data_IF_517301642285
#
_entry.id   IF_517301642285
#
_cell.length_a   1.000
_cell.length_b   1.000
_cell.length_c   1.000
_cell.angle_alpha   90.00
_cell.angle_beta   90.00
_cell.angle_gamma   90.00
#
_symmetry.space_group_name_H-M   'P 1'
#
loop_
_entity.id
_entity.type
_entity.pdbx_description
1 polymer ?
#
# COMPACT_ATOMS: atom_id res chain seq x y z
N UNK A 1 33.49 -43.26 -26.86
CA UNK A 1 32.97 -41.58 -27.15
C UNK A 1 31.79 -41.52 -28.06
N UNK A 2 30.51 -41.45 -28.15
CA UNK A 2 29.46 -41.43 -29.15
C UNK A 2 29.07 -39.92 -28.81
N UNK A 3 28.35 -39.22 -30.01
CA UNK A 3 27.52 -37.91 -29.40
C UNK A 3 26.24 -38.39 -29.47
N UNK A 4 26.06 -37.34 -28.62
CA UNK A 4 24.34 -37.59 -27.87
C UNK A 4 23.50 -35.84 -28.63
N UNK A 5 22.53 -36.25 -28.11
CA UNK A 5 21.59 -34.42 -27.89
C UNK A 5 20.97 -34.47 -26.41
N UNK A 6 21.30 -33.60 -25.50
CA UNK A 6 20.76 -33.36 -24.53
C UNK A 6 19.38 -32.51 -24.49
N UNK A 7 18.06 -32.70 -24.91
CA UNK A 7 16.88 -32.02 -25.07
C UNK A 7 16.45 -31.60 -23.44
N UNK A 8 16.99 -29.92 -23.00
CA UNK A 8 15.99 -29.35 -21.79
C UNK A 8 14.68 -28.82 -22.52
N UNK A 9 13.98 -29.53 -21.65
CA UNK A 9 12.20 -28.91 -21.89
C UNK A 9 11.86 -28.05 -20.80
N UNK A 10 10.72 -27.74 -20.78
CA UNK A 10 10.05 -26.71 -19.70
C UNK A 10 9.24 -25.56 -20.28
N UNK A 11 10.72 -24.93 -20.96
CA UNK A 11 10.45 -23.61 -21.46
C UNK A 11 9.27 -23.64 -22.90
N UNK A 12 8.99 -22.36 -23.55
CA UNK A 12 7.70 -22.63 -24.67
C UNK A 12 8.71 -22.67 -25.76
N UNK A 13 10.37 -23.17 -25.75
CA UNK A 13 10.67 -23.86 -26.82
C UNK A 13 12.29 -24.58 -26.20
N UNK A 14 11.52 -25.66 -26.70
CA UNK A 14 13.08 -26.94 -25.78
C UNK A 14 14.64 -26.32 -26.16
N UNK A 15 15.50 -26.43 -25.62
CA UNK A 15 16.38 -26.05 -25.95
C UNK A 15 17.43 -27.47 -26.18
N UNK A 16 18.34 -27.39 -27.48
CA UNK A 16 18.88 -28.49 -27.89
C UNK A 16 20.79 -28.23 -27.40
N UNK A 17 21.24 -29.48 -26.66
CA UNK A 17 22.61 -29.53 -26.28
C UNK A 17 23.29 -30.27 -27.45
N UNK A 18 23.61 -30.19 -28.54
CA UNK A 18 23.57 -31.08 -29.55
C UNK A 18 25.27 -31.49 -29.54
N UNK A 19 25.80 -32.46 -30.13
CA UNK A 19 27.37 -33.42 -30.44
C UNK A 19 27.65 -33.03 -29.01
N UNK A 20 27.21 -33.79 -28.00
CA UNK A 20 27.49 -33.83 -26.37
C UNK A 20 28.43 -35.29 -26.63
N UNK A 21 30.10 -35.10 -26.46
CA UNK A 21 30.28 -36.76 -26.32
C UNK A 21 30.34 -37.25 -25.14
N UNK A 22 29.50 -38.39 -25.23
CA UNK A 22 29.38 -39.41 -24.12
C UNK A 22 30.35 -40.48 -24.37
N UNK A 23 30.72 -41.72 -22.86
CA UNK A 23 30.86 -42.97 -22.91
C UNK A 23 29.98 -43.85 -22.03
N UNK A 24 29.39 -44.87 -23.19
CA UNK A 24 28.39 -45.37 -23.30
C UNK A 24 28.43 -46.08 -21.63
N UNK A 25 29.97 -46.23 -20.85
CA UNK A 25 30.21 -46.94 -19.67
C UNK A 25 30.88 -45.81 -18.30
N UNK A 26 29.88 -44.55 -19.02
CA UNK A 26 30.10 -43.79 -18.13
C UNK A 26 29.18 -44.08 -16.88
N UNK A 27 29.81 -43.24 -15.94
CA UNK A 27 29.00 -43.96 -14.43
C UNK A 27 27.52 -42.83 -13.86
N UNK A 28 26.68 -43.13 -13.58
CA UNK A 28 25.70 -41.98 -13.16
C UNK A 28 26.13 -41.25 -12.61
N UNK A 29 26.61 -41.28 -11.52
CA UNK A 29 27.45 -39.82 -10.79
C UNK A 29 28.27 -38.65 -12.25
N UNK A 30 28.66 -39.49 -13.11
CA UNK A 30 29.54 -38.63 -13.79
C UNK A 30 28.22 -37.96 -14.97
N UNK A 31 26.99 -38.70 -15.38
CA UNK A 31 25.84 -38.57 -15.88
C UNK A 31 25.22 -37.41 -15.53
N UNK A 32 25.40 -37.06 -14.52
CA UNK A 32 24.24 -36.18 -13.38
C UNK A 32 25.00 -34.96 -13.42
N UNK A 33 26.69 -35.18 -13.12
CA UNK A 33 27.52 -34.21 -13.40
C UNK A 33 27.80 -33.61 -14.78
N UNK A 34 27.30 -34.14 -15.99
CA UNK A 34 27.23 -33.85 -17.19
C UNK A 34 26.39 -32.71 -17.59
N UNK A 35 25.53 -33.33 -16.98
CA UNK A 35 23.77 -32.87 -17.23
C UNK A 35 24.13 -31.47 -16.63
N UNK A 36 24.46 -31.45 -15.42
CA UNK A 36 24.77 -29.81 -14.64
C UNK A 36 25.82 -29.08 -15.47
N UNK A 37 26.86 -29.78 -15.85
CA UNK A 37 27.45 -29.00 -16.50
C UNK A 37 26.84 -28.64 -17.98
N UNK A 38 26.10 -29.11 -18.69
CA UNK A 38 25.59 -28.71 -19.69
C UNK A 38 24.48 -27.35 -19.61
N UNK A 39 23.21 -28.25 -19.15
CA UNK A 39 22.07 -27.05 -18.74
C UNK A 39 22.05 -26.24 -17.36
N UNK A 40 22.98 -26.09 -16.57
CA UNK A 40 22.99 -25.71 -14.99
C UNK A 40 22.15 -26.17 -14.08
N UNK A 41 21.25 -27.25 -14.77
CA UNK A 41 20.77 -27.59 -13.49
C UNK A 41 21.17 -28.49 -12.31
N UNK A 42 21.12 -27.85 -10.77
CA UNK A 42 21.75 -28.55 -9.88
C UNK A 42 21.22 -30.57 -10.11
N UNK A 43 22.53 -31.18 -8.90
CA UNK A 43 21.91 -32.21 -9.30
C UNK A 43 20.99 -32.76 -8.75
N UNK A 44 20.45 -32.10 -7.81
CA UNK A 44 18.96 -32.68 -6.83
C UNK A 44 17.95 -32.35 -7.55
N UNK A 45 18.23 -31.54 -8.75
CA UNK A 45 17.02 -31.05 -8.96
C UNK A 45 16.65 -31.66 -10.85
N UNK A 46 17.08 -32.31 -11.12
CA UNK A 46 17.21 -32.99 -12.08
C UNK A 46 16.26 -34.29 -12.77
N UNK A 47 15.55 -34.01 -13.59
CA UNK A 47 14.85 -35.69 -14.12
C UNK A 47 15.36 -35.18 -15.77
N UNK A 48 15.97 -36.71 -15.51
CA UNK A 48 16.84 -37.20 -16.64
C UNK A 48 15.67 -38.30 -17.16
N UNK A 49 15.44 -38.30 -18.49
CA UNK A 49 14.39 -39.38 -19.33
C UNK A 49 15.19 -39.69 -20.38
N UNK A 50 15.59 -41.02 -20.24
CA UNK A 50 16.23 -41.84 -21.47
C UNK A 50 15.02 -42.40 -22.17
N UNK A 51 15.09 -42.72 -23.43
CA UNK A 51 13.56 -43.21 -24.58
C UNK A 51 12.29 -43.51 -23.67
N UNK A 52 12.09 -42.12 -23.60
CA UNK A 52 10.85 -42.03 -22.64
C UNK A 52 10.84 -42.67 -21.32
N UNK A 53 11.82 -43.24 -20.45
CA UNK A 53 11.95 -43.66 -19.53
C UNK A 53 12.63 -42.81 -18.07
N UNK A 54 12.72 -42.76 -16.88
CA UNK A 54 13.18 -42.44 -16.33
C UNK A 54 14.32 -42.51 -16.01
N UNK A 55 16.07 -42.08 -15.57
CA UNK A 55 17.26 -42.94 -15.86
C UNK A 55 16.77 -43.49 -14.66
N UNK A 56 17.13 -44.80 -15.22
CA UNK A 56 17.73 -46.49 -14.03
C UNK A 56 18.43 -46.20 -13.58
N UNK A 57 18.33 -46.04 -12.02
CA UNK A 57 20.09 -46.41 -11.02
C UNK A 57 20.44 -47.93 -10.96
N UNK A 58 21.17 -47.72 -12.11
CA UNK A 58 22.10 -48.35 -12.37
C UNK A 58 23.55 -48.20 -12.41
N UNK A 59 24.76 -48.95 -12.37
CA UNK A 59 26.14 -47.99 -12.47
C UNK A 59 26.57 -47.54 -13.89
N UNK A 60 26.21 -48.14 -14.98
CA UNK A 60 26.19 -47.09 -16.31
C UNK A 60 24.90 -47.46 -17.23
N UNK A 61 23.87 -46.37 -16.85
CA UNK A 61 22.82 -46.47 -17.50
C UNK A 61 22.60 -45.87 -18.54
N UNK A 62 23.68 -45.68 -19.44
CA UNK A 62 23.53 -45.82 -21.11
C UNK A 62 24.46 -46.64 -21.56
N UNK A 63 24.68 -47.82 -20.87
CA UNK A 63 25.24 -48.81 -21.84
C UNK A 63 25.13 -49.25 -22.93
N UNK A 64 23.71 -49.00 -23.66
CA UNK A 64 23.04 -49.40 -24.99
C UNK A 64 22.58 -48.26 -25.67
N UNK A 65 23.33 -46.83 -25.26
CA UNK A 65 22.48 -45.79 -26.00
C UNK A 65 23.53 -45.48 -27.14
N UNK A 66 22.95 -45.46 -28.49
CA UNK A 66 23.59 -44.96 -29.79
C UNK A 66 23.93 -43.48 -30.33
N UNK A 67 24.46 -43.13 -31.21
CA UNK A 67 24.99 -42.21 -31.68
C UNK A 67 23.81 -41.67 -32.18
N UNK A 68 23.53 -40.09 -31.75
CA UNK A 68 22.66 -39.18 -32.04
C UNK A 68 21.35 -39.53 -31.19
N UNK A 69 21.37 -40.38 -30.08
CA UNK A 69 20.52 -40.55 -29.93
C UNK A 69 20.21 -39.58 -28.36
N UNK A 70 18.84 -39.14 -27.79
CA UNK A 70 18.21 -37.82 -27.42
C UNK A 70 18.07 -38.28 -25.86
N UNK A 71 18.54 -37.71 -25.15
CA UNK A 71 18.25 -37.66 -23.68
C UNK A 71 17.39 -36.55 -23.18
N UNK A 72 16.39 -36.30 -22.50
CA UNK A 72 15.01 -35.46 -22.06
C UNK A 72 15.98 -35.28 -20.78
N UNK A 73 15.98 -33.93 -20.27
CA UNK A 73 16.03 -33.19 -19.10
C UNK A 73 15.07 -32.24 -18.80
N UNK A 74 14.42 -32.34 -17.22
CA UNK A 74 13.89 -31.24 -16.54
C UNK A 74 14.53 -31.11 -15.90
N UNK A 75 13.72 -29.40 -15.14
CA UNK A 75 13.95 -29.30 -13.99
C UNK A 75 12.67 -29.48 -13.15
N UNK A 76 13.08 -30.22 -11.85
CA UNK A 76 11.87 -30.92 -11.00
C UNK A 76 10.95 -29.85 -10.66
N UNK A 77 11.33 -28.12 -10.22
CA UNK A 77 10.70 -26.95 -9.98
C UNK A 77 9.76 -26.46 -11.06
N UNK A 78 9.37 -27.08 -12.35
CA UNK A 78 8.84 -26.42 -13.45
C UNK A 78 7.08 -26.41 -12.72
N UNK A 79 6.23 -27.31 -12.23
CA UNK A 79 5.31 -27.04 -11.39
C UNK A 79 5.28 -25.72 -10.26
N UNK A 80 6.51 -25.61 -9.66
CA UNK A 80 6.33 -24.22 -8.70
C UNK A 80 6.49 -22.97 -9.49
N UNK A 81 7.07 -23.38 -11.00
CA UNK A 81 7.31 -21.86 -11.93
C UNK A 81 5.89 -21.60 -12.14
N UNK A 82 4.72 -22.80 -12.87
CA UNK A 82 3.37 -22.79 -13.03
C UNK A 82 2.67 -21.79 -12.05
N UNK A 83 2.61 -22.67 -10.68
CA UNK A 83 2.02 -21.61 -9.67
C UNK A 83 2.49 -20.53 -9.50
N UNK A 84 3.99 -20.16 -9.32
CA UNK A 84 4.34 -18.54 -9.26
C UNK A 84 3.75 -17.51 -10.38
N UNK A 85 3.75 -17.86 -11.75
CA UNK A 85 3.44 -17.57 -13.22
C UNK A 85 1.91 -17.54 -12.69
N UNK A 86 0.83 -18.27 -12.15
CA UNK A 86 -0.25 -17.89 -12.04
C UNK A 86 -0.83 -16.60 -10.78
N UNK A 87 0.10 -16.83 -9.92
CA UNK A 87 0.09 -15.87 -8.49
C UNK A 87 0.10 -14.67 -9.29
N UNK A 88 1.55 -14.72 -10.23
CA UNK A 88 1.47 -12.89 -10.53
C UNK A 88 0.11 -12.42 -11.56
N UNK A 89 -0.22 -13.40 -12.55
CA UNK A 89 -1.10 -13.14 -13.44
C UNK A 89 -2.46 -12.67 -12.25
N UNK A 90 -2.55 -13.08 -11.80
CA UNK A 90 -4.09 -13.23 -10.63
C UNK A 90 -3.38 -11.20 -10.43
N UNK A 91 -2.65 -11.26 -9.44
CA UNK A 91 -2.48 -9.47 -9.17
C UNK A 91 -1.91 -8.74 -10.19
N UNK A 92 -1.99 -9.07 -11.50
CA UNK A 92 -1.85 -7.86 -12.42
C UNK A 92 -3.49 -8.39 -12.72
N UNK A 93 -3.97 -8.78 -13.06
CA UNK A 93 -5.70 -8.98 -13.14
C UNK A 93 -6.49 -8.16 -11.81
N UNK A 94 -5.69 -7.72 -11.14
CA UNK A 94 -6.97 -7.42 -9.76
C UNK A 94 -7.52 -8.35 -9.07
N UNK A 95 -7.57 -9.87 -9.01
CA UNK A 95 -8.12 -10.59 -8.45
C UNK A 95 -8.84 -10.77 -7.38
N UNK A 96 -9.69 -10.80 -6.97
CA UNK A 96 -9.84 -11.02 -5.31
C UNK A 96 -8.34 -11.34 -4.78
N UNK A 97 -7.98 -10.71 -3.39
CA UNK A 97 -7.11 -11.31 -2.17
C UNK A 97 -5.74 -10.74 -3.43
N UNK A 98 -5.84 -9.77 -3.72
CA UNK A 98 -3.89 -9.63 -4.85
C UNK A 98 -3.29 -9.45 -3.80
N UNK A 99 -3.02 -9.63 -2.28
CA UNK A 99 -2.36 -9.73 -1.34
C UNK A 99 -1.54 -10.75 -1.19
N UNK A 100 -2.91 -11.70 -0.80
CA UNK A 100 -2.69 -13.18 -0.52
C UNK A 100 -1.57 -13.99 -1.77
N UNK A 101 -2.71 -13.59 -2.92
CA UNK A 101 -1.61 -13.96 -4.65
C UNK A 101 -0.48 -13.47 -4.48
N UNK A 102 0.34 -12.46 -4.07
CA UNK A 102 1.43 -11.84 -4.07
C UNK A 102 1.80 -12.23 -3.11
N UNK A 103 1.97 -12.73 -1.97
CA UNK A 103 2.49 -13.20 -0.97
C UNK A 103 3.23 -14.63 -1.54
N UNK A 104 2.14 -15.44 -1.70
CA UNK A 104 1.94 -17.21 -2.67
C UNK A 104 3.41 -16.81 -3.54
N UNK A 105 3.06 -15.84 -4.22
CA UNK A 105 3.91 -15.43 -5.64
C UNK A 105 5.74 -15.03 -5.17
N UNK A 106 5.76 -14.50 -4.18
CA UNK A 106 7.00 -14.05 -3.33
C UNK A 106 7.70 -15.53 -3.15
N UNK A 107 6.42 -16.01 -2.39
CA UNK A 107 7.15 -17.44 -1.09
C UNK A 107 7.77 -18.49 -2.64
N UNK A 108 6.77 -18.51 -3.37
CA UNK A 108 7.48 -19.50 -5.25
C UNK A 108 8.60 -19.14 -5.40
N UNK A 109 8.63 -17.59 -5.87
CA UNK A 109 9.90 -16.91 -6.44
C UNK A 109 11.16 -17.43 -5.53
N UNK A 110 11.07 -17.20 -4.04
CA UNK A 110 12.35 -17.31 -3.14
C UNK A 110 12.72 -19.07 -3.23
N UNK A 111 11.71 -19.81 -3.46
CA UNK A 111 11.84 -21.03 -3.63
C UNK A 111 12.94 -21.39 -5.12
N UNK A 112 12.38 -20.89 -5.85
CA UNK A 112 12.73 -21.14 -7.32
C UNK A 112 14.13 -20.47 -7.28
N UNK A 113 14.65 -19.14 -6.61
CA UNK A 113 15.84 -18.54 -6.92
C UNK A 113 16.85 -19.79 -5.98
N UNK A 114 16.22 -20.15 -5.03
CA UNK A 114 17.08 -21.23 -3.89
C UNK A 114 17.41 -22.75 -4.06
N UNK A 115 16.40 -23.24 -5.64
CA UNK A 115 16.62 -24.39 -6.51
C UNK A 115 17.54 -24.29 -7.70
N UNK A 116 17.82 -22.98 -8.01
CA UNK A 116 18.58 -22.58 -9.10
C UNK A 116 18.07 -22.12 -10.03
N UNK A 117 16.84 -22.06 -10.31
CA UNK A 117 15.84 -22.65 -11.65
C UNK A 117 15.97 -22.01 -12.61
N UNK A 118 16.16 -20.33 -12.37
CA UNK A 118 16.51 -19.28 -13.04
C UNK A 118 17.87 -19.50 -13.67
N UNK A 119 18.48 -19.91 -13.46
CA UNK A 119 20.10 -19.93 -14.45
C UNK A 119 19.67 -21.16 -15.18
N UNK A 120 18.87 -21.91 -15.23
CA UNK A 120 18.45 -22.77 -16.02
C UNK A 120 18.12 -22.36 -17.72
N UNK A 121 16.55 -21.33 -17.15
CA UNK A 121 15.23 -21.25 -18.08
C UNK A 121 15.73 -19.81 -18.56
N UNK A 122 16.67 -18.87 -19.36
CA UNK A 122 16.89 -17.80 -19.89
C UNK A 122 15.40 -16.89 -19.75
N UNK A 123 14.47 -17.21 -20.68
CA UNK A 123 13.20 -16.88 -20.52
C UNK A 123 12.35 -16.61 -19.53
N UNK A 124 12.41 -17.38 -18.25
CA UNK A 124 11.84 -17.31 -17.11
C UNK A 124 12.57 -16.60 -16.43
N UNK A 125 13.62 -16.16 -16.08
CA UNK A 125 14.21 -15.42 -15.73
C UNK A 125 13.55 -13.81 -16.35
N UNK A 126 13.95 -14.01 -17.81
CA UNK A 126 13.24 -12.56 -18.66
C UNK A 126 12.23 -12.00 -17.59
N UNK A 127 10.86 -12.89 -17.89
CA UNK A 127 9.62 -12.60 -17.19
C UNK A 127 9.89 -12.76 -15.49
N UNK A 128 10.67 -12.67 -14.86
CA UNK A 128 10.80 -12.63 -13.08
C UNK A 128 11.39 -11.41 -13.16
N UNK A 129 12.18 -10.93 -14.18
CA UNK A 129 13.08 -9.65 -13.96
C UNK A 129 11.43 -7.96 -13.96
N UNK A 130 11.06 -8.91 -14.79
CA UNK A 130 10.08 -7.89 -15.96
C UNK A 130 8.81 -7.52 -14.59
N UNK A 131 8.53 -8.86 -13.74
CA UNK A 131 7.28 -8.67 -13.55
C UNK A 131 7.48 -8.73 -11.61
N UNK A 132 8.42 -9.36 -11.21
CA UNK A 132 9.00 -9.78 -10.09
C UNK A 132 8.95 -8.37 -9.02
N UNK A 133 9.65 -7.33 -9.69
CA UNK A 133 9.70 -6.51 -8.95
C UNK A 133 9.17 -5.59 -8.15
N UNK A 134 7.49 -5.70 -8.82
CA UNK A 134 6.20 -5.04 -9.12
C UNK A 134 5.48 -6.21 -8.07
N UNK A 135 5.50 -7.08 -8.22
CA UNK A 135 4.73 -8.38 -7.37
C UNK A 135 5.67 -8.36 -5.97
N UNK A 136 7.03 -8.23 -5.28
CA UNK A 136 7.44 -7.86 -4.26
C UNK A 136 7.15 -6.51 -3.51
N UNK A 137 6.93 -6.09 -3.70
CA UNK A 137 6.36 -4.11 -4.25
C UNK A 137 5.33 -4.28 -3.21
N UNK A 138 4.10 -5.41 -3.31
CA UNK A 138 2.91 -5.92 -2.87
C UNK A 138 3.19 -6.48 -1.33
N UNK A 139 4.46 -7.36 -0.99
CA UNK A 139 4.73 -8.60 -0.57
C UNK A 139 5.72 -8.04 0.98
N UNK A 140 6.99 -7.33 0.35
CA UNK A 140 8.19 -7.56 1.21
C UNK A 140 8.61 -5.46 1.39
N UNK A 141 8.64 -4.96 -0.22
CA UNK A 141 9.53 -3.98 0.03
C UNK A 141 8.75 -3.18 0.30
N UNK A 142 8.14 -3.00 1.09
CA UNK A 142 7.12 -1.67 1.70
C UNK A 142 7.31 -1.74 3.30
N UNK A 143 7.09 -2.93 3.82
CA UNK A 143 6.95 -3.16 5.17
C UNK A 143 8.29 -2.88 5.78
N UNK A 144 9.41 -3.69 5.52
CA UNK A 144 10.83 -3.97 6.04
C UNK A 144 11.23 -2.24 5.84
N UNK A 145 11.33 -1.80 4.58
CA UNK A 145 11.47 0.06 4.26
C UNK A 145 10.57 0.38 5.55
N UNK A 146 9.35 0.93 5.66
CA UNK A 146 8.37 1.51 6.35
C UNK A 146 9.24 1.22 7.50
N UNK A 147 9.29 0.04 8.43
CA UNK A 147 9.56 0.02 9.35
C UNK A 147 11.30 0.63 9.59
N UNK A 148 11.86 0.58 9.15
CA UNK A 148 13.23 1.25 9.37
C UNK A 148 13.16 2.59 8.81
N UNK A 149 12.23 3.12 7.91
CA UNK A 149 12.33 4.76 8.12
C UNK A 149 11.54 5.60 8.82
N UNK A 150 10.35 4.37 9.35
CA UNK A 150 9.32 4.84 10.46
C UNK A 150 10.65 4.56 11.61
N UNK A 151 11.09 3.95 12.11
CA UNK A 151 11.92 3.69 13.22
C UNK A 151 12.74 4.88 13.13
N UNK A 152 13.42 5.06 12.19
CA UNK A 152 14.57 6.37 11.91
C UNK A 152 14.08 7.50 12.45
N UNK A 153 12.75 7.64 12.18
CA UNK A 153 12.27 9.01 12.33
C UNK A 153 11.59 9.59 13.86
N UNK A 154 10.98 8.16 14.34
CA UNK A 154 10.81 8.28 15.92
C UNK A 154 11.63 8.31 16.71
N UNK A 155 13.04 7.30 16.22
CA UNK A 155 14.02 7.53 17.26
C UNK A 155 14.78 9.03 16.99
N UNK A 156 14.71 9.47 16.17
CA UNK A 156 15.07 11.56 16.08
C UNK A 156 14.61 12.12 16.94
N UNK A 157 12.65 11.85 16.90
CA UNK A 157 11.89 12.41 18.00
C UNK A 157 12.13 12.43 19.59
N UNK A 158 12.74 11.00 19.75
CA UNK A 158 12.92 10.44 21.01
C UNK A 158 14.16 11.31 21.45
N UNK A 159 15.44 11.32 20.70
CA UNK A 159 16.49 12.12 20.89
C UNK A 159 16.30 13.43 20.86
N UNK A 160 15.41 14.25 20.26
CA UNK A 160 15.57 15.45 20.49
C UNK A 160 14.75 15.39 21.59
N UNK A 161 13.79 14.67 21.63
CA UNK A 161 13.18 15.26 23.64
C UNK A 161 14.67 15.28 24.91
N UNK A 162 15.54 14.71 24.28
CA UNK A 162 16.20 14.19 25.56
C UNK A 162 17.26 12.94 25.49
N UNK A 163 16.50 11.85 24.59
CA UNK A 163 16.77 10.29 25.12
C UNK A 163 17.96 10.07 24.36
N UNK A 164 18.70 9.52 25.65
CA UNK A 164 20.14 9.05 25.09
C UNK A 164 20.55 7.55 24.71
N UNK A 165 19.56 6.89 25.08
CA UNK A 165 19.65 4.84 25.00
C UNK A 165 18.54 4.92 24.24
N UNK A 166 18.65 3.89 23.15
CA UNK A 166 17.78 2.80 22.64
C UNK A 166 16.94 2.26 24.05
N UNK A 167 17.28 1.85 25.24
CA UNK A 167 16.80 0.80 26.26
C UNK A 167 15.63 1.57 26.83
N UNK A 168 15.22 3.24 26.28
CA UNK A 168 13.94 3.99 26.91
C UNK A 168 13.35 3.97 25.30
N UNK A 169 13.91 3.91 24.08
CA UNK A 169 13.02 3.81 23.01
C UNK A 169 12.72 2.46 23.11
N UNK A 170 10.87 2.30 22.91
CA UNK A 170 10.08 0.85 23.08
C UNK A 170 9.12 1.10 21.81
N UNK A 171 9.77 0.12 20.95
CA UNK A 171 8.43 0.12 19.77
C UNK A 171 7.95 -1.34 19.32
N UNK A 172 6.66 -1.41 19.12
CA UNK A 172 6.38 -2.41 18.63
C UNK A 172 5.82 -2.49 17.22
N UNK A 173 5.99 -3.10 16.04
CA UNK A 173 5.31 -2.73 14.72
C UNK A 173 4.78 -4.30 14.70
N UNK A 174 3.46 -3.82 14.43
CA UNK A 174 2.47 -4.69 13.90
C UNK A 174 1.84 -5.04 12.25
N UNK A 175 1.63 -5.17 11.44
CA UNK A 175 0.65 -5.47 10.47
C UNK A 175 -0.48 -5.07 11.03
N UNK A 176 -1.09 -4.07 10.02
CA UNK A 176 -2.25 -3.51 9.79
C UNK A 176 -3.15 -4.70 10.42
N UNK A 177 -3.92 -4.68 11.52
CA UNK A 177 -5.23 -5.76 11.79
C UNK A 177 -6.09 -5.31 10.69
N UNK A 178 -6.51 -6.79 10.15
CA UNK A 178 -7.70 -6.39 9.22
C UNK A 178 -9.05 -5.44 9.35
N UNK A 179 -8.98 -5.30 10.96
CA UNK A 179 -10.54 -4.56 11.37
C UNK A 179 -10.46 -3.55 11.31
N UNK A 180 -9.26 -2.75 10.32
CA UNK A 180 -9.33 -0.61 10.53
C UNK A 180 -8.94 -0.94 9.11
N UNK A 181 -10.51 -0.37 8.43
CA UNK A 181 -10.73 -0.70 6.41
C UNK A 181 -9.34 -0.26 6.03
N UNK A 182 -9.62 0.00 4.48
CA UNK A 182 -8.40 0.35 3.66
C UNK A 182 -7.92 -1.03 3.12
N UNK A 183 -6.98 -0.94 1.58
CA UNK A 183 -6.72 -1.86 0.66
C UNK A 183 -5.58 -1.76 0.58
N UNK A 184 -4.48 -0.81 1.16
CA UNK A 184 -2.57 -0.31 1.50
C UNK A 184 -2.68 -1.16 2.82
N UNK A 185 -1.71 -1.46 2.56
CA UNK A 185 -0.39 -1.61 4.06
C UNK A 185 -0.36 -0.78 4.06
N UNK A 186 -0.57 -0.47 5.28
CA UNK A 186 0.10 -0.09 7.17
C UNK A 186 0.47 -0.76 7.77
N UNK A 187 1.04 -0.09 9.15
CA UNK A 187 1.74 -0.71 10.31
C UNK A 187 0.61 -0.07 11.25
N UNK A 188 0.71 -1.26 12.44
CA UNK A 188 0.24 -0.57 13.58
C UNK A 188 1.26 -0.53 14.59
N UNK A 189 1.97 1.17 15.09
CA UNK A 189 3.13 1.37 15.77
C UNK A 189 2.41 1.64 17.22
N UNK A 190 3.00 0.86 17.96
CA UNK A 190 3.16 1.46 19.87
C UNK A 190 4.58 2.34 19.86
N UNK A 191 4.65 3.53 19.87
CA UNK A 191 6.24 4.41 19.98
C UNK A 191 5.88 4.95 21.67
N UNK A 192 6.98 4.48 22.53
CA UNK A 192 7.06 5.35 23.56
C UNK A 192 8.52 6.46 23.89
N UNK A 193 8.25 7.83 23.37
CA UNK A 193 9.32 8.66 23.46
C UNK A 193 9.77 8.97 24.57
N UNK A 194 10.70 9.53 24.55
CA UNK A 194 11.40 10.25 26.14
C UNK A 194 10.56 11.25 26.92
N UNK A 195 10.71 10.87 28.15
CA UNK A 195 9.65 11.43 28.96
C UNK A 195 8.04 11.16 28.62
N UNK A 196 7.83 10.32 27.90
CA UNK A 196 6.30 9.52 27.58
C UNK A 196 6.16 8.32 28.59
N UNK A 197 4.75 8.48 29.45
CA UNK A 197 4.85 7.34 30.30
C UNK A 197 4.06 6.44 29.96
N UNK A 198 3.34 6.13 28.94
CA UNK A 198 2.87 5.08 27.84
C UNK A 198 3.33 5.16 26.67
N UNK A 199 3.48 4.39 26.04
CA UNK A 199 3.21 4.49 24.79
C UNK A 199 2.07 4.75 23.48
N UNK A 200 2.58 5.36 22.69
CA UNK A 200 1.17 5.63 21.75
C UNK A 200 0.94 4.92 20.84
N UNK A 201 0.30 4.92 20.38
CA UNK A 201 -0.62 3.86 19.10
C UNK A 201 -0.37 4.54 18.01
N UNK A 202 0.49 4.69 17.22
CA UNK A 202 -0.13 4.96 15.63
C UNK A 202 -0.39 3.99 14.28
N UNK A 203 -1.57 4.72 13.56
CA UNK A 203 -1.29 3.71 12.26
C UNK A 203 -0.53 4.30 11.36
N UNK A 204 0.21 3.50 10.64
CA UNK A 204 1.13 4.83 9.89
C UNK A 204 0.75 3.64 8.04
N UNK A 205 0.94 4.70 7.51
CA UNK A 205 0.23 4.09 5.70
C UNK A 205 1.12 5.10 4.64
N UNK A 206 1.58 4.04 3.94
CA UNK A 206 2.08 4.97 3.08
C UNK A 206 1.45 5.62 1.75
N UNK A 207 1.63 7.12 1.42
CA UNK A 207 0.72 8.05 0.95
C UNK A 207 0.81 6.96 -0.71
N UNK A 208 -0.58 7.31 -0.71
CA UNK A 208 -1.46 6.11 -2.27
C UNK A 208 -0.54 6.17 -3.45
N UNK A 209 -0.50 7.32 -4.24
CA UNK A 209 1.15 7.69 -4.91
C UNK A 209 2.14 7.01 -5.22
N UNK A 210 2.45 6.19 -4.05
CA UNK A 210 3.66 5.12 -3.95
C UNK A 210 4.14 3.82 -4.98
N UNK A 211 2.74 3.19 -5.27
CA UNK A 211 2.47 1.85 -5.79
C UNK A 211 2.50 2.55 -7.08
N UNK A 212 1.69 3.08 -7.38
CA UNK A 212 0.87 2.66 -8.71
C UNK A 212 0.77 4.05 -10.18
N UNK A 213 2.40 5.00 -9.97
CA UNK A 213 2.81 5.60 -11.49
C UNK A 213 3.86 5.66 -11.46
N UNK A 214 4.91 6.08 -12.85
CA UNK A 214 5.49 6.35 -13.18
C UNK A 214 6.57 7.77 -12.62
N UNK A 215 5.60 8.21 -11.75
CA UNK A 215 5.95 9.39 -10.75
C UNK A 215 5.44 9.18 -9.25
N UNK A 216 6.09 8.97 -8.32
CA UNK A 216 6.12 8.97 -6.85
C UNK A 216 5.82 10.41 -6.59
N UNK A 217 4.83 11.03 -6.63
CA UNK A 217 4.41 12.77 -6.08
C UNK A 217 4.08 12.51 -4.69
N UNK A 218 4.25 13.25 -3.92
CA UNK A 218 3.35 13.82 -2.64
C UNK A 218 2.79 14.33 -2.83
N UNK A 219 1.36 13.61 -2.61
CA UNK A 219 0.23 14.13 -2.70
C UNK A 219 0.27 15.43 -1.12
N UNK A 220 0.30 16.55 -1.80
CA UNK A 220 0.29 17.53 -1.12
C UNK A 220 -1.12 18.15 -0.31
N UNK A 221 -2.07 17.61 -1.33
CA UNK A 221 -3.31 18.34 -0.76
C UNK A 221 -3.64 17.00 0.14
N UNK A 222 -3.36 15.60 -0.07
CA UNK A 222 -3.96 14.95 1.16
C UNK A 222 -3.13 15.24 2.59
N UNK A 223 -1.76 15.40 2.13
CA UNK A 223 -1.33 16.02 3.52
C UNK A 223 -2.32 17.30 4.11
N UNK A 224 -2.45 18.32 3.36
CA UNK A 224 -3.22 19.21 4.25
C UNK A 224 -4.73 18.95 4.34
N UNK A 225 -5.04 18.24 3.53
CA UNK A 225 -6.42 17.67 4.19
C UNK A 225 -6.27 16.84 6.17
N UNK A 226 -4.96 15.88 5.80
CA UNK A 226 -5.19 15.66 7.11
C UNK A 226 -4.33 16.58 8.15
N UNK A 227 -3.66 17.72 7.96
CA UNK A 227 -3.43 18.61 8.86
C UNK A 227 -4.64 19.65 9.13
N UNK A 228 -5.53 19.75 8.67
CA UNK A 228 -6.93 20.69 8.37
C UNK A 228 -7.95 19.96 9.34
N UNK A 229 -7.96 18.42 9.45
CA UNK A 229 -8.80 17.84 9.85
C UNK A 229 -8.31 17.65 11.60
N UNK A 230 -6.88 17.55 11.57
CA UNK A 230 -6.08 17.76 12.99
C UNK A 230 -6.42 18.66 14.18
N UNK A 231 -5.91 19.90 12.76
CA UNK A 231 -6.74 21.10 14.02
C UNK A 231 -8.01 21.71 14.18
N UNK A 232 -8.89 20.58 13.03
CA UNK A 232 -10.28 20.62 13.44
C UNK A 232 -10.93 20.31 14.47
N UNK A 233 -10.01 18.99 15.26
CA UNK A 233 -10.64 18.12 15.84
C UNK A 233 -11.82 16.93 15.50
N UNK A 234 -11.38 17.01 13.95
CA UNK A 234 -11.93 15.90 13.51
C UNK A 234 -11.47 14.78 13.20
N UNK A 235 -9.96 15.28 12.66
CA UNK A 235 -9.21 13.91 12.40
C UNK A 235 -8.10 13.41 13.59
N UNK A 236 -7.40 12.47 13.63
CA UNK A 236 -6.61 12.14 14.48
C UNK A 236 -5.40 13.14 14.10
N UNK A 237 -4.08 12.84 15.28
CA UNK A 237 -2.83 13.72 15.06
C UNK A 237 -1.97 13.03 14.07
N UNK A 238 -1.71 13.74 13.60
CA UNK A 238 -1.12 13.42 12.30
C UNK A 238 0.78 13.95 12.19
N UNK A 239 1.70 13.26 11.89
CA UNK A 239 3.20 13.11 11.65
C UNK A 239 3.26 12.63 9.98
N UNK A 240 3.92 13.58 9.55
CA UNK A 240 4.68 13.61 7.65
C UNK A 240 5.75 13.04 8.26
N UNK A 241 5.70 11.88 7.29
CA UNK A 241 7.41 10.93 7.47
C UNK A 241 8.02 11.17 6.03
N UNK A 242 8.75 12.30 6.02
CA UNK A 242 9.26 12.58 4.49
C UNK A 242 10.53 12.03 4.42
N UNK A 243 11.05 11.32 3.54
CA UNK A 243 12.54 10.57 3.11
C UNK A 243 13.19 11.28 1.96
N UNK A 244 14.08 11.05 2.19
CA UNK A 244 15.31 11.72 0.80
C UNK A 244 14.91 10.70 -0.02
N UNK A 245 15.19 10.94 -1.69
CA UNK A 245 14.88 9.97 -2.16
C UNK A 245 16.06 9.15 -2.91
N UNK A 246 15.54 7.87 -2.67
CA UNK A 246 15.72 6.64 -2.59
C UNK A 246 16.11 6.22 -4.20
N UNK A 247 16.90 5.81 -5.09
CA UNK A 247 17.22 4.70 -6.90
C UNK A 247 16.12 5.60 -7.63
N UNK A 248 16.02 7.13 -7.43
CA UNK A 248 14.96 8.11 -7.76
C UNK A 248 13.32 8.12 -7.38
N UNK A 249 12.83 7.46 -6.16
CA UNK A 249 11.58 6.85 -5.77
C UNK A 249 11.79 7.68 -4.56
N UNK A 250 10.68 9.00 -3.88
CA UNK A 250 10.33 9.48 -2.72
C UNK A 250 9.08 8.65 -1.89
N UNK A 251 9.54 7.90 -0.76
CA UNK A 251 8.70 7.75 -0.21
C UNK A 251 8.10 8.38 0.85
N UNK A 252 7.15 8.79 1.02
CA UNK A 252 6.64 9.17 2.01
C UNK A 252 5.10 8.61 2.66
N UNK A 253 5.28 8.60 4.37
CA UNK A 253 4.30 7.97 4.99
C UNK A 253 3.65 8.66 6.17
N UNK A 254 2.47 8.48 6.53
CA UNK A 254 1.72 9.13 6.94
C UNK A 254 1.44 8.66 8.25
N UNK A 255 1.78 9.40 9.83
CA UNK A 255 1.29 8.30 10.99
C UNK A 255 0.58 9.25 12.13
N UNK A 256 -0.80 8.89 11.89
CA UNK A 256 -1.67 9.20 12.80
C UNK A 256 -1.62 8.52 13.56
N UNK A 257 -2.02 9.45 15.24
CA UNK A 257 -2.23 8.62 16.43
C UNK A 257 -3.74 7.96 15.94
N UNK A 258 -3.37 6.71 16.58
CA UNK A 258 -5.28 5.92 16.80
C UNK A 258 -5.64 6.57 18.28
N UNK A 259 -6.95 6.68 17.84
CA UNK A 259 -8.04 6.85 19.67
C UNK A 259 -8.89 6.02 18.97
N UNK A 260 -8.79 5.41 20.31
CA UNK A 260 -9.88 3.96 20.44
C UNK A 260 -11.55 4.50 20.81
N UNK A 261 -11.34 6.34 20.50
CA UNK A 261 -12.43 6.53 20.90
C UNK A 261 -13.26 6.59 19.54
N UNK A 262 -12.69 6.42 18.30
CA UNK A 262 -13.19 6.27 17.01
C UNK A 262 -14.53 5.56 16.89
N UNK A 263 -16.16 5.93 16.46
CA UNK A 263 -16.88 5.05 16.19
C UNK A 263 -17.23 5.13 14.40
N UNK A 264 -17.40 4.20 14.00
CA UNK A 264 -17.35 4.19 12.44
C UNK A 264 -18.52 4.04 12.30
N UNK A 265 -19.39 5.09 11.54
CA UNK A 265 -20.87 5.11 11.06
C UNK A 265 -21.28 3.11 10.94
N UNK A 266 -20.69 2.73 10.00
CA UNK A 266 -20.81 1.40 9.34
C UNK A 266 -20.77 0.34 10.92
N UNK A 267 -20.47 0.37 11.77
CA UNK A 267 -20.94 0.16 13.60
C UNK A 267 -22.00 0.92 14.01
N UNK A 268 -22.62 1.69 13.64
CA UNK A 268 -23.85 2.37 14.11
C UNK A 268 -25.23 1.49 13.12
N UNK A 269 -26.10 1.01 13.94
CA UNK A 269 -27.17 0.40 13.11
C UNK A 269 -28.55 1.18 13.76
N UNK A 270 -28.87 1.72 14.64
CA UNK A 270 -29.84 2.51 15.35
C UNK A 270 -30.23 3.90 15.00
N UNK A 271 -31.09 4.68 14.64
CA UNK A 271 -31.17 5.68 14.28
C UNK A 271 -30.74 6.65 15.59
N UNK A 272 -31.02 6.22 16.59
CA UNK A 272 -31.03 6.80 18.02
C UNK A 272 -29.35 7.05 18.00
N UNK A 273 -28.27 5.98 17.72
CA UNK A 273 -27.30 6.21 17.88
C UNK A 273 -26.26 7.50 17.04
N UNK A 274 -26.90 7.69 16.30
CA UNK A 274 -26.48 8.83 14.87
C UNK A 274 -26.12 10.08 15.66
N UNK A 275 -25.25 11.05 16.03
CA UNK A 275 -25.45 12.51 16.26
C UNK A 275 -25.26 13.00 14.87
N UNK A 276 -26.73 13.69 14.34
CA UNK A 276 -27.26 14.31 13.69
C UNK A 276 -26.06 15.69 13.25
N UNK A 277 -25.25 16.27 14.20
CA UNK A 277 -24.35 17.74 14.26
C UNK A 277 -23.14 16.88 13.66
N UNK A 278 -22.75 15.25 13.84
CA UNK A 278 -21.32 14.59 13.41
C UNK A 278 -22.12 14.72 11.86
N UNK A 279 -22.86 14.15 11.38
CA UNK A 279 -23.54 14.12 10.02
C UNK A 279 -23.72 15.24 9.27
N UNK A 280 -23.52 16.52 9.71
CA UNK A 280 -24.14 17.66 9.35
C UNK A 280 -22.18 18.24 9.04
N UNK A 281 -21.82 17.65 10.20
CA UNK A 281 -20.01 18.13 9.80
C UNK A 281 -19.05 17.60 8.67
N UNK A 282 -19.57 16.16 8.89
CA UNK A 282 -19.31 15.52 7.55
C UNK A 282 -19.03 15.83 6.15
N UNK A 283 -20.70 16.03 6.35
CA UNK A 283 -21.24 17.00 5.05
C UNK A 283 -20.27 18.32 4.57
N UNK A 284 -20.59 19.30 5.73
CA UNK A 284 -19.63 20.42 5.36
C UNK A 284 -17.78 19.80 5.30
N UNK A 285 -17.36 19.35 5.74
CA UNK A 285 -16.39 18.41 5.59
C UNK A 285 -16.14 18.58 3.91
N UNK A 286 -17.08 17.52 3.25
CA UNK A 286 -16.56 17.12 2.19
C UNK A 286 -17.21 18.47 1.24
N UNK A 287 -17.99 19.05 1.44
CA UNK A 287 -18.18 20.16 0.14
C UNK A 287 -17.35 21.19 0.38
N UNK A 288 -16.87 21.87 1.44
CA UNK A 288 -16.12 22.96 1.62
C UNK A 288 -14.64 22.25 1.23
N UNK A 289 -14.14 21.67 2.04
CA UNK A 289 -12.58 20.92 1.87
C UNK A 289 -12.82 19.68 0.95
N UNK A 290 -13.01 19.71 0.39
CA UNK A 290 -13.18 18.86 -1.28
C UNK A 290 -12.95 17.51 -0.64
N UNK A 291 -13.39 16.99 0.07
CA UNK A 291 -13.01 15.32 1.18
C UNK A 291 -13.69 14.25 0.85
N UNK A 292 -13.24 13.37 0.00
CA UNK A 292 -13.87 12.17 -0.58
C UNK A 292 -13.60 11.19 0.37
N UNK A 293 -14.26 10.13 0.28
CA UNK A 293 -13.90 8.72 0.88
C UNK A 293 -14.62 8.46 2.08
N UNK A 294 -15.46 9.74 2.49
CA UNK A 294 -16.21 9.53 4.10
C UNK A 294 -17.63 8.15 4.05
N UNK A 295 -16.93 6.78 3.36
CA UNK A 295 -17.77 5.58 3.87
C UNK A 295 -17.50 5.34 5.31
N UNK A 296 -18.65 4.30 5.36
CA UNK A 296 -19.01 3.74 6.76
C UNK A 296 -18.28 3.46 7.61
N UNK A 297 -16.64 2.99 7.54
CA UNK A 297 -15.98 2.92 8.24
C UNK A 297 -14.36 3.83 8.37
N UNK A 298 -13.94 5.24 6.95
CA UNK A 298 -13.61 5.82 7.29
C UNK A 298 -13.96 7.35 8.00
N UNK A 299 -15.30 7.35 8.16
CA UNK A 299 -15.66 8.32 8.97
C UNK A 299 -16.85 8.06 10.23
N UNK A 300 -17.20 8.68 10.82
CA UNK A 300 -18.20 8.20 12.04
C UNK A 300 -18.07 9.70 12.70
N UNK A 301 -17.81 9.37 14.31
CA UNK A 301 -18.53 10.25 15.49
C UNK A 301 -16.75 9.77 16.07
N UNK A 302 -17.04 11.03 16.97
CA UNK A 302 -15.89 10.31 18.35
C UNK A 302 -16.96 10.45 19.86
N UNK A 303 -16.23 9.00 20.38
CA UNK A 303 -17.86 9.02 21.66
C UNK A 303 -17.95 9.99 22.48
N UNK A 304 -18.72 9.85 23.07
CA UNK A 304 -19.42 10.79 23.92
C UNK A 304 -19.61 12.20 23.36
N UNK A 305 -18.95 12.53 22.42
CA UNK A 305 -19.38 13.94 21.86
C UNK A 305 -20.44 14.00 20.29
N UNK A 306 -20.62 15.44 20.35
CA UNK A 306 -21.06 15.34 18.60
C UNK A 306 -20.28 15.62 17.31
N UNK A 307 -19.07 15.57 17.98
CA UNK A 307 -18.04 15.96 16.53
C UNK A 307 -17.74 14.89 15.84
N UNK A 308 -17.85 15.36 14.62
CA UNK A 308 -17.87 14.13 13.47
C UNK A 308 -15.92 13.78 14.03
N UNK A 309 -15.56 12.34 13.10
CA UNK A 309 -14.59 11.39 12.66
C UNK A 309 -14.30 11.05 11.39
N UNK A 310 -13.03 11.18 11.33
CA UNK A 310 -12.78 11.36 9.90
C UNK A 310 -11.18 10.83 9.71
N UNK A 311 -11.15 9.27 9.57
CA UNK A 311 -9.33 8.98 9.64
C UNK A 311 -8.73 8.63 8.47
N UNK A 312 -9.33 8.68 7.26
CA UNK A 312 -8.45 8.26 6.01
C UNK A 312 -9.44 9.29 4.91
N UNK A 313 -8.76 10.25 5.10
CA UNK A 313 -9.59 11.33 3.62
C UNK A 313 -9.02 10.90 2.63
N UNK A 314 -9.90 11.04 1.38
CA UNK A 314 -8.90 11.16 0.47
C UNK A 314 -9.77 12.44 -0.84
N UNK A 315 -8.75 13.13 -0.88
CA UNK A 315 -9.20 14.58 -1.86
C UNK A 315 -9.51 14.40 -2.82
N UNK A 316 -10.37 15.13 -3.04
CA UNK A 316 -11.74 15.10 -4.32
C UNK A 316 -11.14 16.91 -5.04
N UNK A 317 -10.93 16.76 -6.36
CA UNK A 317 -11.36 17.39 -7.67
C UNK A 317 -11.81 18.95 -6.61
N UNK A 318 -11.37 20.11 -6.52
CA UNK A 318 -11.43 21.12 -6.38
C UNK A 318 -12.38 21.56 -7.41
N UNK A 319 -13.70 22.40 -6.45
CA UNK A 319 -14.90 22.98 -7.73
C UNK A 319 -15.34 24.31 -6.88
N UNK A 320 -15.56 25.41 -7.84
CA UNK A 320 -16.52 26.58 -7.42
C UNK A 320 -17.80 26.30 -7.43
N UNK A 321 -18.65 26.53 -6.44
CA UNK A 321 -19.99 26.38 -6.17
C UNK A 321 -20.33 27.65 -6.98
N UNK A 322 -21.53 27.93 -7.83
CA UNK A 322 -22.23 28.94 -7.86
C UNK A 322 -23.48 29.35 -6.26
N UNK A 323 -23.88 27.96 -6.36
CA UNK A 323 -24.93 28.31 -4.72
C UNK A 323 -24.28 27.31 -3.97
N UNK A 324 -23.41 27.53 -2.74
CA UNK A 324 -22.50 26.80 -1.75
C UNK A 324 -23.81 25.76 -1.17
N UNK A 325 -24.74 26.86 -0.67
CA UNK A 325 -25.47 26.37 0.35
C UNK A 325 -26.58 25.43 -0.43
N UNK A 326 -26.58 25.47 -1.52
CA UNK A 326 -27.65 24.29 -2.50
C UNK A 326 -26.21 23.06 -2.56
N UNK A 327 -25.15 22.90 -2.78
CA UNK A 327 -24.13 22.13 -2.90
C UNK A 327 -24.09 21.51 -1.08
N UNK A 328 -24.31 22.42 -0.10
CA UNK A 328 -24.01 21.17 1.09
C UNK A 328 -25.55 20.79 1.16
N UNK A 329 -26.42 20.81 1.03
CA UNK A 329 -27.57 20.23 1.37
C UNK A 329 -28.04 19.52 -0.02
N UNK A 330 -27.85 19.32 -0.92
CA UNK A 330 -28.13 18.29 -1.96
C UNK A 330 -27.75 16.93 -1.38
N UNK A 331 -28.91 15.97 -1.93
CA UNK A 331 -28.54 14.98 -1.63
C UNK A 331 -27.27 14.60 -2.66
N UNK A 332 -26.62 13.82 -2.11
CA UNK A 332 -25.72 12.64 -2.16
C UNK A 332 -25.37 11.81 -2.23
N UNK A 333 -24.35 11.09 -2.73
CA UNK A 333 -23.64 9.62 -3.09
C UNK A 333 -22.75 9.56 -2.15
N UNK A 334 -22.48 9.99 -0.54
CA UNK A 334 -21.87 8.97 0.28
C UNK A 334 -21.87 7.83 -0.32
N UNK A 335 -20.84 6.79 -0.08
CA UNK A 335 -21.41 5.20 0.55
C UNK A 335 -21.00 5.33 1.74
N UNK A 336 -22.12 6.05 2.60
CA UNK A 336 -23.37 5.98 3.38
C UNK A 336 -24.54 4.81 3.08
N UNK A 337 -24.64 4.02 4.30
CA UNK A 337 -26.31 3.33 4.28
C UNK A 337 -26.88 3.94 4.58
N UNK A 338 -28.57 3.78 4.41
CA UNK A 338 -29.47 4.43 3.83
C UNK A 338 -30.06 5.25 5.39
N UNK A 339 -29.64 4.97 6.34
CA UNK A 339 -30.34 5.49 7.42
C UNK A 339 -29.18 7.15 7.66
N UNK A 340 -28.09 7.01 8.34
CA UNK A 340 -27.51 8.59 8.05
C UNK A 340 -28.39 9.73 6.91
N UNK A 341 -28.00 8.85 5.44
CA UNK A 341 -28.31 9.80 4.06
C UNK A 341 -30.33 10.04 4.83
N UNK A 342 -30.79 9.12 5.26
CA UNK A 342 -32.04 9.84 5.31
C UNK A 342 -32.59 10.25 6.99
N UNK A 343 -31.63 10.36 7.77
CA UNK A 343 -31.67 11.24 9.20
C UNK A 343 -31.33 13.04 8.19
N UNK A 344 -30.03 12.85 7.32
CA UNK A 344 -29.86 14.19 6.82
C UNK A 344 -31.37 14.98 6.12
N UNK A 345 -31.75 14.14 5.09
CA UNK A 345 -32.97 14.61 4.46
C UNK A 345 -34.44 14.60 5.29
N UNK A 346 -34.73 14.20 6.70
CA UNK A 346 -35.10 14.36 7.02
C UNK A 346 -35.60 15.69 8.17
N UNK A 347 -34.27 15.54 8.28
CA UNK A 347 -33.78 16.56 9.26
C UNK A 347 -34.17 18.11 9.05
N UNK A 348 -34.95 18.80 9.80
CA UNK A 348 -35.51 20.22 9.31
C UNK A 348 -34.47 21.09 9.17
N UNK A 349 -34.81 21.95 7.76
CA UNK A 349 -33.53 22.75 7.20
C UNK A 349 -32.63 24.21 7.90
N UNK A 350 -33.77 24.48 8.83
CA UNK A 350 -33.82 25.38 9.60
C UNK A 350 -32.64 25.09 10.41
N UNK A 351 -32.67 23.89 11.79
CA UNK A 351 -32.01 23.33 12.47
C UNK A 351 -30.86 23.03 11.59
N UNK A 352 -30.96 22.41 10.47
CA UNK A 352 -29.71 22.33 10.20
C UNK A 352 -28.20 23.43 9.84
N UNK A 353 -28.84 24.58 9.31
CA UNK A 353 -28.18 25.17 9.07
C UNK A 353 -27.59 26.18 10.45
N UNK A 354 -28.51 26.06 11.65
CA UNK A 354 -28.14 26.43 13.27
C UNK A 354 -26.97 25.36 13.14
N UNK A 355 -26.87 24.05 13.27
CA UNK A 355 -26.15 23.13 13.33
C UNK A 355 -24.70 23.75 12.49
N UNK A 356 -24.88 23.71 11.67
CA UNK A 356 -23.56 24.12 10.50
C UNK A 356 -23.09 25.39 10.90
N UNK A 357 -24.15 26.42 10.96
CA UNK A 357 -23.42 27.85 11.33
C UNK A 357 -22.30 27.79 12.70
N UNK A 358 -23.19 27.01 13.84
CA UNK A 358 -22.21 26.19 15.04
C UNK A 358 -21.11 25.59 15.03
N UNK A 359 -21.08 24.78 13.58
CA UNK A 359 -19.32 24.19 13.90
C UNK A 359 -18.70 25.16 12.57
N UNK A 360 -19.11 25.90 11.92
CA UNK A 360 -17.77 26.88 11.35
C UNK A 360 -17.78 28.06 11.99
N UNK A 361 -18.66 28.69 13.18
CA UNK A 361 -18.14 29.20 14.06
C UNK A 361 -17.18 29.04 14.86
N UNK A 362 -17.57 27.75 15.34
CA UNK A 362 -16.27 26.54 16.09
C UNK A 362 -14.81 26.45 15.87
N UNK A 363 -15.45 26.03 14.44
CA UNK A 363 -14.03 25.95 13.38
C UNK A 363 -13.03 26.78 13.15
N UNK A 364 -13.54 28.00 13.23
CA UNK A 364 -12.87 29.28 12.59
C UNK A 364 -12.18 29.13 11.49
N UNK A 365 -12.67 28.47 10.83
CA UNK A 365 -12.50 27.58 9.21
C UNK A 365 -11.38 28.01 8.29
N UNK A 366 -11.26 29.43 8.12
CA UNK A 366 -10.53 30.45 7.63
C UNK A 366 -9.03 30.50 8.02
N UNK A 367 -9.15 30.75 9.61
CA UNK A 367 -7.65 30.55 10.08
C UNK A 367 -6.81 29.29 10.08
N UNK A 368 -7.81 28.14 10.14
CA UNK A 368 -7.40 27.08 10.08
C UNK A 368 -7.10 26.48 8.89
N UNK A 369 -7.65 27.22 7.97
CA UNK A 369 -6.58 26.74 6.58
C UNK A 369 -5.41 27.05 6.24
N UNK A 370 -5.46 29.03 7.13
CA UNK A 370 -4.17 29.38 6.87
C UNK A 370 -3.02 28.88 7.98
N UNK A 371 -3.64 28.00 8.96
CA UNK A 371 -2.23 27.32 9.77
C UNK A 371 -2.24 26.52 9.32
N UNK A 372 -2.90 25.40 8.77
CA UNK A 372 -2.33 24.46 8.08
C UNK A 372 -1.75 24.31 6.87
N UNK A 373 -2.33 25.81 5.99
CA UNK A 373 -0.97 25.82 5.07
C UNK A 373 0.45 25.96 5.58
N UNK A 374 0.52 26.76 6.30
CA UNK A 374 2.27 27.45 6.98
C UNK A 374 2.36 26.28 7.32
N UNK A 375 1.75 24.89 8.49
CA UNK A 375 2.48 24.39 8.71
C UNK A 375 3.05 22.75 7.82
N UNK A 376 2.45 22.99 6.60
CA UNK A 376 2.22 22.44 5.54
C UNK A 376 4.05 22.32 4.73
N UNK A 377 3.77 24.07 4.32
CA UNK A 377 5.10 24.52 3.92
C UNK A 377 6.20 24.66 4.86
N UNK A 378 6.44 24.18 5.67
CA UNK A 378 7.47 24.53 7.10
C UNK A 378 7.76 23.16 6.90
N UNK A 379 6.93 21.77 6.82
CA UNK A 379 7.23 20.61 6.79
C UNK A 379 7.89 20.11 5.61
N UNK A 380 7.24 20.86 4.34
CA UNK A 380 7.88 20.87 3.05
C UNK A 380 9.42 21.65 3.14
N UNK A 381 9.48 22.84 3.44
CA UNK A 381 10.97 23.72 3.61
C UNK A 381 12.30 22.54 4.19
N UNK A 382 11.94 21.97 5.25
CA UNK A 382 12.49 21.37 6.26
C UNK A 382 13.88 20.39 5.11
N UNK A 383 12.35 19.62 4.13
CA UNK A 383 13.12 19.12 2.74
C UNK A 383 13.42 19.88 1.66
N UNK A 384 14.69 20.74 1.46
CA UNK A 384 15.32 21.31 0.30
C UNK A 384 14.94 21.21 -1.49
N UNK A 385 14.21 20.26 -1.55
CA UNK A 385 13.56 20.20 -3.02
C UNK A 385 12.23 20.05 -2.78
N UNK A 386 11.27 20.22 -2.21
CA UNK A 386 9.93 20.00 -2.31
C UNK A 386 9.24 21.88 -2.73
N UNK A 387 8.95 22.06 -3.08
CA UNK A 387 8.27 23.20 -3.75
C UNK A 387 6.58 23.04 -3.76
N UNK A 388 5.51 24.20 -3.04
CA UNK A 388 4.26 23.56 -2.84
C UNK A 388 3.44 24.26 -4.38
N UNK A 389 2.93 23.06 -5.16
CA UNK A 389 2.43 23.05 -6.11
C UNK A 389 1.62 24.55 -6.47
N UNK A 390 1.47 24.73 -7.04
CA UNK A 390 0.14 25.53 -8.03
C UNK A 390 -1.30 24.52 -7.75
N UNK A 391 -1.01 23.55 -7.51
CA UNK A 391 -2.12 22.65 -7.30
C UNK A 391 -3.05 23.01 -6.22
N UNK A 392 -1.98 23.03 -4.74
CA UNK A 392 -2.52 23.53 -3.62
C UNK A 392 -2.92 24.95 -3.88
N UNK A 393 -2.31 25.89 -4.12
CA UNK A 393 -2.80 27.24 -4.11
C UNK A 393 -4.01 27.56 -4.81
N UNK A 394 -4.59 26.36 -5.86
CA UNK A 394 -5.86 26.61 -6.49
C UNK A 394 -6.84 25.79 -5.86
N UNK A 395 -6.88 24.71 -5.13
CA UNK A 395 -7.31 24.30 -4.28
C UNK A 395 -7.52 25.07 -2.69
N UNK A 396 -6.92 25.41 -2.46
CA UNK A 396 -6.82 26.73 -1.09
C UNK A 396 -7.70 27.63 -1.29
N UNK A 397 -7.97 28.31 -2.80
CA UNK A 397 -8.74 29.44 -3.29
C UNK A 397 -9.79 29.14 -3.44
N UNK A 398 -10.07 28.28 -4.12
CA UNK A 398 -11.46 26.85 -4.11
C UNK A 398 -12.40 26.93 -2.84
N UNK A 399 -11.43 26.04 -2.11
CA UNK A 399 -11.76 26.09 -0.47
C UNK A 399 -12.60 27.67 0.29
N UNK A 400 -11.53 28.46 -0.18
CA UNK A 400 -11.84 29.82 0.62
C UNK A 400 -12.62 30.76 -0.07
N UNK A 401 -12.85 29.90 -1.35
CA UNK A 401 -13.99 30.73 -2.07
C UNK A 401 -15.44 30.70 -1.95
N UNK A 402 -15.48 29.04 -1.85
CA UNK A 402 -16.96 28.48 -1.03
C UNK A 402 -17.23 29.03 0.19
N UNK A 403 -16.26 28.59 0.57
CA UNK A 403 -16.47 29.09 2.62
C UNK A 403 -16.94 30.35 2.57
N UNK A 404 -16.12 31.93 2.19
CA UNK A 404 -16.28 33.00 1.87
C UNK A 404 -18.01 33.47 1.42
N UNK A 405 -18.35 32.61 0.34
CA UNK A 405 -19.86 32.60 -0.10
C UNK A 405 -20.72 32.05 0.94
N UNK A 406 -20.38 30.65 1.57
CA UNK A 406 -21.09 30.31 2.35
C UNK A 406 -21.47 31.02 3.56
N UNK A 407 -20.50 31.33 4.39
CA UNK A 407 -20.12 32.70 5.34
C UNK A 407 -21.21 33.53 5.06
N UNK A 408 -21.16 33.91 3.92
CA UNK A 408 -21.62 35.21 3.74
C UNK A 408 -23.86 34.95 3.62
N UNK A 409 -24.03 33.75 2.88
CA UNK A 409 -25.39 33.46 3.15
C UNK A 409 -25.63 32.81 4.25
N UNK A 410 -24.93 33.00 5.30
CA UNK A 410 -25.28 32.41 6.82
C UNK A 410 -25.04 33.61 7.83
N UNK A 411 -24.96 34.87 7.14
CA UNK A 411 -24.92 36.13 7.63
C UNK A 411 -23.75 35.63 8.78
N UNK A 412 -22.75 35.43 8.37
CA UNK A 412 -21.40 35.00 9.05
C UNK A 412 -20.05 35.92 8.72
N UNK A 413 -20.55 36.49 7.62
CA UNK A 413 -18.89 37.28 7.66
C UNK A 413 -18.22 37.81 8.66
N UNK A 414 -17.03 37.87 8.80
CA UNK A 414 -16.12 38.35 10.00
C UNK A 414 -16.14 39.99 9.40
#
# INVERSE_FOLDING_TARGET
>A
MIKITIRLVGQEKDILYEGIDIDPQIYIYDVVMLVKKVTKIPENYQEIHFRGEELPDTCHPFESIKEFEEIIVKHTSLDRWSLYRTYVENVKKRVKYVVDNAERAVKHHQYLMEDGFFDVYPDFEEYRRKHHPEIAAWVGGVLELMVNDVSDHFLFQHRRQGGKSLANFKYNWNPRIKDMSGTLKGITAYVQLHKEEQPTKYLIECNHNAISSKEFFLDIIKMFCYKILELLEVGPAVQFILRPQRRGKRITYIACTWRDDFIPLSKLTDKSEFSIEALIQLRLLNVLLFIGDLHGDNCGQWKSTDNAAVVDPIPLPYATYPDVKRAVHAPFELAWDDVPRKLLLEHPQQKFWDIARKSLDKWNLLDKIKQANELITEELACESKYTVTNDLDNHLDAVIANLEKLLNELGLSQ
#
